data_IF_863537420492
#
_entry.id   IF_863537420492
#
_cell.length_a   1.000
_cell.length_b   1.000
_cell.length_c   1.000
_cell.angle_alpha   90.00
_cell.angle_beta   90.00
_cell.angle_gamma   90.00
#
_symmetry.space_group_name_H-M   'P 1'
#
loop_
_entity.id
_entity.type
_entity.pdbx_description
1 polymer ?
#
# COMPACT_ATOMS: atom_id res chain seq x y z
N UNK A 1 -18.30 -29.13 -10.70
CA UNK A 1 -17.95 -27.42 -10.47
C UNK A 1 -18.68 -27.47 -9.41
N UNK A 2 -18.32 -26.85 -7.95
CA UNK A 2 -18.90 -27.27 -6.58
C UNK A 2 -20.34 -26.18 -7.07
N UNK A 3 -21.57 -26.26 -6.47
CA UNK A 3 -22.87 -25.29 -6.38
C UNK A 3 -21.90 -23.56 -5.62
N UNK A 4 -21.24 -24.03 -4.76
CA UNK A 4 -20.87 -22.84 -3.69
C UNK A 4 -20.11 -22.22 -4.44
N UNK A 5 -18.90 -22.64 -5.63
CA UNK A 5 -17.79 -22.01 -6.51
C UNK A 5 -18.68 -21.11 -7.78
N UNK A 6 -19.88 -22.13 -8.01
CA UNK A 6 -20.72 -21.35 -8.86
C UNK A 6 -21.43 -19.98 -8.27
N UNK A 7 -21.88 -20.11 -7.33
CA UNK A 7 -22.68 -18.84 -6.88
C UNK A 7 -21.46 -17.64 -6.30
N UNK A 8 -20.00 -18.01 -6.01
CA UNK A 8 -19.24 -16.92 -5.87
C UNK A 8 -18.81 -16.33 -7.00
N UNK A 9 -18.52 -17.04 -8.23
CA UNK A 9 -18.16 -16.53 -9.50
C UNK A 9 -19.48 -15.74 -10.26
N UNK A 10 -20.85 -16.23 -10.05
CA UNK A 10 -21.84 -15.23 -10.21
C UNK A 10 -22.01 -13.98 -9.67
N UNK A 11 -21.68 -13.96 -8.31
CA UNK A 11 -21.50 -12.85 -7.26
C UNK A 11 -20.60 -12.09 -7.85
N UNK A 12 -19.71 -12.73 -7.65
CA UNK A 12 -17.97 -11.63 -8.28
C UNK A 12 -18.80 -11.04 -9.60
N UNK A 13 -19.24 -11.83 -10.99
CA UNK A 13 -19.27 -11.22 -12.07
C UNK A 13 -20.67 -10.05 -11.77
N UNK A 14 -21.20 -10.10 -10.91
CA UNK A 14 -22.30 -9.39 -10.89
C UNK A 14 -21.99 -8.06 -10.06
N UNK A 15 -21.08 -8.21 -9.43
CA UNK A 15 -20.64 -7.11 -8.66
C UNK A 15 -19.74 -6.47 -9.48
N UNK A 16 -19.21 -6.92 -10.33
CA UNK A 16 -18.06 -6.49 -12.08
C UNK A 16 -18.88 -5.53 -12.40
N UNK A 17 -19.58 -6.66 -12.92
CA UNK A 17 -20.71 -5.97 -13.57
C UNK A 17 -21.37 -4.64 -13.67
N UNK A 18 -21.72 -4.44 -11.80
CA UNK A 18 -22.26 -3.04 -11.68
C UNK A 18 -21.27 -2.28 -11.06
N UNK A 19 -20.58 -2.38 -10.78
CA UNK A 19 -19.10 -1.85 -11.03
C UNK A 19 -18.53 -0.86 -12.11
N UNK A 20 -18.42 -1.60 -13.18
CA UNK A 20 -18.30 -0.88 -14.43
C UNK A 20 -19.76 -0.48 -15.30
N UNK A 21 -21.00 -0.87 -14.73
CA UNK A 21 -22.05 0.04 -15.02
C UNK A 21 -22.11 1.44 -14.09
N UNK A 22 -21.85 1.55 -13.19
CA UNK A 22 -21.71 2.46 -12.42
C UNK A 22 -20.49 3.55 -12.84
N UNK A 23 -19.72 3.11 -13.36
CA UNK A 23 -18.24 3.21 -14.37
C UNK A 23 -19.04 4.49 -15.03
N UNK A 24 -19.30 3.63 -15.90
CA UNK A 24 -19.90 4.05 -17.47
C UNK A 24 -21.12 5.14 -17.31
N UNK A 25 -22.29 5.14 -16.08
CA UNK A 25 -23.00 5.78 -15.62
C UNK A 25 -22.37 7.40 -15.01
N UNK A 26 -21.09 6.87 -14.71
CA UNK A 26 -20.20 8.54 -14.37
C UNK A 26 -19.53 8.96 -15.60
N UNK A 27 -19.18 8.26 -16.28
CA UNK A 27 -18.65 9.00 -17.59
C UNK A 27 -19.11 9.29 -18.78
N UNK A 28 -20.74 9.12 -17.97
CA UNK A 28 -21.54 9.87 -19.24
C UNK A 28 -21.85 11.41 -19.47
N UNK A 29 -21.65 11.83 -17.70
CA UNK A 29 -21.37 13.10 -18.01
C UNK A 29 -19.68 13.81 -17.95
N UNK A 30 -18.66 13.30 -18.38
CA UNK A 30 -17.39 13.47 -18.50
C UNK A 30 -17.23 14.52 -19.98
N UNK A 31 -17.25 15.32 -19.65
CA UNK A 31 -16.41 16.51 -20.37
C UNK A 31 -14.84 15.86 -21.49
N UNK A 32 -14.59 15.47 -22.36
CA UNK A 32 -13.24 14.54 -22.88
C UNK A 32 -12.87 16.02 -23.49
N UNK A 33 -14.06 17.14 -24.11
CA UNK A 33 -12.92 18.62 -24.51
C UNK A 33 -12.89 19.28 -23.59
N UNK A 34 -12.81 19.47 -22.13
CA UNK A 34 -12.13 19.73 -21.03
C UNK A 34 -10.92 19.17 -20.70
N UNK A 35 -10.99 17.87 -20.60
CA UNK A 35 -10.40 16.99 -19.96
C UNK A 35 -8.97 17.35 -21.38
N UNK A 36 -8.74 16.88 -22.23
CA UNK A 36 -8.12 17.44 -23.49
C UNK A 36 -7.38 18.47 -23.16
N UNK A 37 -8.19 19.68 -23.12
CA UNK A 37 -8.11 21.27 -23.22
C UNK A 37 -6.79 21.10 -21.91
N UNK A 38 -7.19 20.69 -20.77
CA UNK A 38 -6.23 21.07 -19.43
C UNK A 38 -4.94 19.90 -19.37
N UNK A 39 -5.48 19.00 -20.46
CA UNK A 39 -4.33 18.34 -20.14
C UNK A 39 -3.10 18.57 -20.98
N UNK A 40 -3.65 19.38 -22.03
CA UNK A 40 -2.16 19.90 -22.87
C UNK A 40 -1.81 21.17 -21.76
N UNK A 41 -2.19 21.66 -21.25
CA UNK A 41 -1.96 22.94 -20.31
C UNK A 41 -1.08 21.96 -19.02
N UNK A 42 -0.89 20.96 -18.95
CA UNK A 42 0.07 19.93 -17.78
C UNK A 42 1.42 20.90 -17.90
N UNK A 43 2.45 21.39 -17.40
CA UNK A 43 3.44 21.72 -17.07
C UNK A 43 4.43 20.39 -17.23
N UNK A 44 5.20 19.97 -18.19
CA UNK A 44 5.77 19.27 -18.40
C UNK A 44 6.87 18.61 -17.17
N UNK A 45 7.07 19.83 -16.71
CA UNK A 45 8.45 19.96 -15.36
C UNK A 45 7.98 19.18 -14.20
N UNK A 46 6.41 19.34 -13.92
CA UNK A 46 6.04 18.67 -12.71
C UNK A 46 5.83 17.50 -12.97
N UNK A 47 5.54 16.71 -14.23
CA UNK A 47 5.72 15.58 -14.66
C UNK A 47 6.84 14.74 -14.55
N UNK A 48 8.00 15.29 -14.91
CA UNK A 48 9.57 15.26 -14.51
C UNK A 48 9.70 14.32 -13.01
N UNK A 49 9.29 15.74 -12.35
CA UNK A 49 9.82 15.83 -11.18
C UNK A 49 9.21 14.14 -10.58
N UNK A 50 7.89 14.07 -10.56
CA UNK A 50 6.65 13.46 -10.33
C UNK A 50 7.40 11.93 -10.99
N UNK A 51 7.90 11.70 -11.94
CA UNK A 51 8.66 10.48 -12.28
C UNK A 51 9.97 10.01 -11.59
N UNK A 52 10.58 11.19 -11.25
CA UNK A 52 11.57 11.05 -10.71
C UNK A 52 11.62 10.98 -9.23
N UNK A 53 11.00 11.59 -8.35
CA UNK A 53 10.05 10.94 -7.02
C UNK A 53 9.80 9.46 -7.25
N UNK A 54 9.18 9.11 -8.58
CA UNK A 54 8.56 7.92 -8.05
C UNK A 54 9.96 6.67 -8.45
N UNK A 55 10.78 6.97 -9.15
CA UNK A 55 11.98 6.20 -8.93
C UNK A 55 12.82 6.19 -7.63
N UNK A 56 13.01 7.51 -7.27
CA UNK A 56 13.75 7.52 -5.70
C UNK A 56 13.06 7.18 -5.12
N UNK A 57 11.46 6.52 -5.24
CA UNK A 57 10.66 5.83 -3.84
C UNK A 57 11.12 4.39 -3.97
N UNK A 58 11.12 3.87 -5.28
CA UNK A 58 11.24 2.45 -5.72
C UNK A 58 13.15 2.23 -5.01
N UNK A 59 14.08 3.17 -5.05
CA UNK A 59 15.52 3.08 -4.54
C UNK A 59 15.23 3.08 -3.11
N UNK A 60 14.28 3.76 -2.23
CA UNK A 60 14.13 3.75 -0.88
C UNK A 60 13.46 2.47 -0.59
N UNK A 61 12.62 2.24 -1.04
CA UNK A 61 11.95 0.72 -0.84
C UNK A 61 12.85 -0.31 -0.99
N UNK A 62 13.88 -0.47 -1.91
CA UNK A 62 14.68 -1.86 -1.66
C UNK A 62 16.04 -1.22 -1.15
N UNK A 63 16.31 -0.10 -0.32
CA UNK A 63 17.04 -0.12 0.56
C UNK A 63 16.46 -0.24 2.17
N UNK A 64 14.98 -0.16 2.07
CA UNK A 64 14.28 -0.60 3.33
C UNK A 64 14.02 -1.99 3.41
N UNK A 65 14.16 -2.80 2.30
CA UNK A 65 13.93 -4.34 2.38
C UNK A 65 14.90 -5.02 2.90
N UNK A 66 16.57 -4.50 2.05
CA UNK A 66 17.47 -4.66 2.65
C UNK A 66 17.50 -5.11 4.45
N UNK A 67 17.70 -3.25 5.06
CA UNK A 67 17.25 -3.31 6.28
C UNK A 67 16.08 -4.06 6.93
N UNK A 68 15.08 -4.65 6.83
CA UNK A 68 14.31 -5.73 7.17
C UNK A 68 14.62 -6.83 7.10
N UNK A 69 15.67 -7.14 5.99
CA UNK A 69 16.46 -8.45 5.58
C UNK A 69 17.25 -8.39 6.97
N UNK A 70 18.38 -7.76 7.29
CA UNK A 70 19.45 -8.12 7.85
C UNK A 70 19.43 -8.57 9.17
N UNK A 71 18.73 -9.02 10.03
CA UNK A 71 18.44 -10.33 10.73
C UNK A 71 18.30 -11.47 10.54
N UNK A 72 18.04 -12.19 8.88
CA UNK A 72 18.17 -13.34 7.90
C UNK A 72 19.14 -13.46 7.64
N UNK A 73 19.99 -12.48 6.58
CA UNK A 73 20.68 -12.54 5.32
C UNK A 73 21.44 -10.74 5.45
N UNK A 74 22.59 -10.98 5.90
CA UNK A 74 23.09 -9.24 6.27
C UNK A 74 24.22 -8.91 4.59
N UNK A 75 24.54 -10.00 4.26
CA UNK A 75 25.21 -9.68 2.91
C UNK A 75 24.21 -9.20 1.57
N UNK A 76 23.10 -9.14 1.88
CA UNK A 76 22.41 -8.42 0.67
C UNK A 76 22.42 -7.01 0.33
N UNK A 77 23.10 -6.55 -0.93
CA UNK A 77 23.14 -6.00 -1.65
C UNK A 77 21.85 -4.85 -1.71
N UNK A 78 21.89 -3.26 -1.79
CA UNK A 78 20.61 -2.94 -1.64
C UNK A 78 19.79 -3.00 -3.53
N UNK A 79 21.31 -3.04 -4.33
CA UNK A 79 21.37 -2.77 -5.85
C UNK A 79 20.56 -3.81 -6.48
N UNK A 80 20.93 -5.31 -5.92
CA UNK A 80 19.88 -6.37 -6.24
C UNK A 80 18.64 -6.68 -6.09
N UNK A 81 18.28 -5.48 -5.03
CA UNK A 81 16.47 -5.62 -4.70
C UNK A 81 15.76 -4.72 -5.39
N UNK A 82 16.75 -3.84 -6.42
CA UNK A 82 16.08 -2.98 -6.56
C UNK A 82 15.52 -3.12 -7.97
N UNK A 83 15.80 -4.35 -8.79
CA UNK A 83 15.61 -5.23 -9.87
C UNK A 83 13.79 -5.83 -9.68
N UNK A 84 13.71 -6.75 -8.76
CA UNK A 84 12.77 -7.11 -7.76
C UNK A 84 11.99 -6.19 -7.32
N UNK A 85 12.20 -5.56 -6.94
CA UNK A 85 11.17 -4.06 -6.54
C UNK A 85 10.36 -3.38 -7.50
N UNK A 86 11.11 -3.09 -8.72
CA UNK A 86 10.71 -2.27 -10.05
C UNK A 86 9.64 -3.11 -10.48
N UNK A 87 9.91 -4.65 -11.04
CA UNK A 87 9.15 -5.68 -11.32
C UNK A 87 7.86 -5.70 -9.97
N UNK A 88 7.83 -5.82 -9.03
CA UNK A 88 7.34 -6.13 -8.24
C UNK A 88 5.91 -5.06 -8.28
N UNK A 89 6.55 -3.85 -8.42
CA UNK A 89 5.52 -2.71 -8.65
C UNK A 89 4.67 -2.13 -9.93
N UNK A 90 5.06 -2.52 -10.60
CA UNK A 90 4.80 -3.14 -11.89
C UNK A 90 3.47 -4.26 -12.14
N UNK A 91 4.41 -5.49 -11.45
CA UNK A 91 3.33 -6.20 -11.24
C UNK A 91 1.98 -5.90 -10.28
N UNK A 92 2.05 -4.70 -9.38
CA UNK A 92 1.15 -4.23 -8.82
C UNK A 92 0.27 -3.18 -9.75
N UNK A 93 0.77 -2.55 -10.55
CA UNK A 93 0.23 -1.81 -11.59
C UNK A 93 -0.61 -2.21 -12.27
N UNK A 94 -0.56 -3.50 -12.85
CA UNK A 94 -1.35 -4.78 -14.22
C UNK A 94 -2.54 -5.38 -13.34
N UNK A 95 -1.71 -5.84 -12.21
CA UNK A 95 -2.69 -6.92 -11.23
C UNK A 95 -3.21 -6.83 -9.79
N UNK A 96 -3.15 -5.19 -10.05
CA UNK A 96 -3.99 -4.69 -8.64
C UNK A 96 -3.07 -5.36 -7.18
N UNK A 97 -3.81 -5.75 -6.58
CA UNK A 97 -3.78 -6.15 -5.21
C UNK A 97 -2.81 -7.66 -5.01
N UNK A 98 -3.22 -8.42 -6.07
CA UNK A 98 -2.58 -9.98 -6.37
C UNK A 98 -1.39 -9.56 -6.66
N UNK A 99 -0.51 -8.64 -7.07
CA UNK A 99 0.61 -8.39 -7.93
C UNK A 99 1.70 -7.59 -6.40
N UNK A 100 0.90 -7.54 -5.55
CA UNK A 100 2.22 -7.37 -4.42
C UNK A 100 2.91 -8.69 -3.42
N UNK A 101 2.58 -9.74 -4.02
CA UNK A 101 3.12 -10.55 -4.05
C UNK A 101 4.06 -11.29 -4.89
N UNK A 102 4.47 -10.39 -5.85
CA UNK A 102 5.60 -10.87 -6.65
C UNK A 102 6.44 -10.47 -6.49
N UNK A 103 6.84 -9.24 -5.44
CA UNK A 103 8.42 -8.36 -4.90
C UNK A 103 8.87 -9.25 -4.06
N UNK A 104 8.22 -10.07 -2.89
CA UNK A 104 8.39 -10.86 -1.92
C UNK A 104 9.02 -12.41 -2.69
N UNK A 105 8.16 -12.94 -3.48
CA UNK A 105 8.60 -14.02 -4.41
C UNK A 105 9.87 -13.83 -5.00
N UNK A 106 9.96 -12.72 -5.57
CA UNK A 106 11.12 -12.90 -7.18
C UNK A 106 12.44 -12.14 -5.77
N UNK A 107 12.05 -11.71 -4.61
CA UNK A 107 13.42 -11.04 -3.50
C UNK A 107 13.59 -13.05 -3.08
N UNK A 108 12.97 -13.55 -2.65
CA UNK A 108 12.35 -14.86 -1.95
C UNK A 108 14.05 -15.77 -2.97
N UNK A 109 13.34 -15.70 -3.95
CA UNK A 109 14.41 -16.39 -5.31
C UNK A 109 15.35 -15.66 -5.24
N UNK A 110 15.74 -14.69 -5.71
CA UNK A 110 17.33 -13.18 -6.17
C UNK A 110 17.67 -14.10 -4.84
N UNK A 111 17.36 -13.76 -3.60
CA UNK A 111 18.85 -13.85 -2.40
C UNK A 111 18.65 -15.43 -1.50
N UNK A 112 18.03 -16.44 -2.42
CA UNK A 112 17.52 -17.98 -1.74
C UNK A 112 17.29 -18.02 -0.25
N UNK A 113 16.28 -17.59 -0.31
CA UNK A 113 15.25 -17.07 1.24
C UNK A 113 13.75 -18.27 1.03
N UNK A 114 13.55 -18.73 2.04
CA UNK A 114 11.90 -19.47 1.87
C UNK A 114 10.64 -17.95 1.23
N UNK A 115 10.08 -18.08 0.87
CA UNK A 115 8.66 -17.35 0.32
C UNK A 115 8.26 -16.90 1.69
N UNK A 116 8.07 -18.19 2.70
CA UNK A 116 7.23 -17.13 3.91
C UNK A 116 8.22 -16.32 4.92
N UNK A 117 9.63 -16.28 4.73
CA UNK A 117 10.57 -15.04 5.34
C UNK A 117 10.28 -13.91 4.33
N UNK A 118 9.92 -13.91 3.20
CA UNK A 118 10.07 -12.94 2.87
C UNK A 118 8.60 -12.13 2.88
N UNK A 119 7.30 -12.96 3.12
CA UNK A 119 6.30 -12.68 3.82
C UNK A 119 5.63 -11.77 5.37
N UNK A 120 7.00 -12.52 5.78
CA UNK A 120 6.92 -11.89 7.07
C UNK A 120 7.94 -10.36 6.85
N UNK A 121 8.65 -10.18 6.15
CA UNK A 121 9.15 -8.98 5.43
C UNK A 121 8.09 -8.17 5.48
N UNK A 122 7.57 -8.69 4.50
CA UNK A 122 6.38 -8.07 3.70
C UNK A 122 5.22 -7.78 4.91
N UNK A 123 5.12 -8.26 5.64
CA UNK A 123 3.86 -7.80 7.07
C UNK A 123 4.33 -6.82 7.73
N UNK A 124 6.17 -6.86 8.59
CA UNK A 124 6.73 -5.92 8.98
C UNK A 124 6.67 -4.92 8.09
N UNK A 125 7.03 -4.48 6.75
CA UNK A 125 6.85 -3.30 6.09
C UNK A 125 5.23 -3.20 6.05
N UNK A 126 4.17 -3.69 5.63
CA UNK A 126 2.55 -3.22 6.13
C UNK A 126 2.66 -2.42 7.47
N UNK A 127 3.00 -3.12 8.64
CA UNK A 127 2.70 -2.57 9.70
C UNK A 127 3.68 -0.92 9.94
N UNK A 128 4.75 -0.94 9.43
CA UNK A 128 5.31 0.16 9.28
C UNK A 128 4.47 1.71 8.12
N UNK A 129 4.04 0.96 7.52
CA UNK A 129 3.14 1.96 6.13
C UNK A 129 2.49 2.15 6.98
N UNK A 130 1.65 1.31 7.94
CA UNK A 130 0.06 1.85 8.04
C UNK A 130 0.69 2.55 9.68
N UNK A 131 1.74 2.37 10.14
CA UNK A 131 2.22 3.49 11.67
C UNK A 131 2.58 4.59 10.80
N UNK A 132 3.42 4.86 10.00
CA UNK A 132 3.50 6.16 9.21
C UNK A 132 2.31 7.31 8.49
N UNK A 133 1.62 6.27 8.46
CA UNK A 133 0.41 6.72 7.74
C UNK A 133 -0.69 7.22 8.60
N UNK A 134 -0.58 6.81 9.86
CA UNK A 134 -1.59 7.08 10.98
C UNK A 134 -1.07 7.61 11.71
N UNK A 135 0.44 8.30 11.81
CA UNK A 135 1.04 9.18 12.17
C UNK A 135 0.68 10.48 11.23
N UNK A 136 0.79 10.20 10.07
CA UNK A 136 0.75 11.46 8.87
C UNK A 136 -0.98 12.10 9.10
N UNK A 137 -1.42 11.03 9.78
CA UNK A 137 -3.38 10.89 9.52
C UNK A 137 -3.66 11.79 10.94
N UNK A 138 -2.82 11.95 12.05
CA UNK A 138 -3.52 12.27 13.57
C UNK A 138 -2.73 13.48 13.07
N UNK A 139 -0.97 13.72 12.27
CA UNK A 139 -0.63 15.21 12.58
C UNK A 139 -1.88 16.32 11.77
N UNK A 140 -2.28 15.38 10.27
CA UNK A 140 -3.30 16.29 9.74
C UNK A 140 -4.83 16.89 10.28
N UNK A 141 -5.30 15.84 11.34
CA UNK A 141 -5.80 16.43 12.03
C UNK A 141 -6.18 16.90 13.33
N UNK A 142 -5.09 16.94 13.78
CA UNK A 142 -4.33 17.84 15.04
C UNK A 142 -3.89 19.05 14.66
N UNK A 143 -2.89 19.43 13.65
CA UNK A 143 -2.18 20.42 13.13
C UNK A 143 -2.89 21.27 12.21
N UNK A 144 -2.61 22.71 12.19
CA UNK A 144 -3.17 23.72 11.49
C UNK A 144 -3.26 22.98 9.56
N UNK A 145 -3.98 22.49 8.94
CA UNK A 145 -3.90 21.96 8.25
C UNK A 145 -4.91 22.20 7.48
N UNK A 146 -5.41 22.10 6.28
CA UNK A 146 -6.60 22.18 5.25
C UNK A 146 -7.59 21.48 5.63
N UNK A 147 -7.06 19.90 5.95
CA UNK A 147 -7.69 19.07 6.51
C UNK A 147 -8.35 19.12 7.95
N UNK A 148 -7.33 19.48 8.80
CA UNK A 148 -8.24 19.92 10.21
C UNK A 148 -9.61 21.40 9.56
N UNK A 149 -8.92 22.07 8.92
CA UNK A 149 -10.06 23.63 8.68
C UNK A 149 -11.14 22.94 7.73
N UNK A 150 -11.15 21.93 6.93
CA UNK A 150 -12.30 21.14 6.42
C UNK A 150 -13.48 19.76 7.69
N UNK A 151 -12.05 19.91 8.51
CA UNK A 151 -12.98 19.00 9.58
C UNK A 151 -13.71 19.80 10.55
N UNK A 152 -13.23 20.61 10.98
CA UNK A 152 -14.13 22.00 11.58
C UNK A 152 -14.91 22.43 10.71
N UNK A 153 -15.09 22.98 9.77
CA UNK A 153 -16.32 23.24 8.85
C UNK A 153 -17.22 22.52 8.68
N UNK A 154 -16.98 20.94 8.56
CA UNK A 154 -18.04 20.00 8.58
C UNK A 154 -18.36 18.93 9.91
N UNK A 155 -18.88 19.44 10.70
CA UNK A 155 -18.41 18.51 12.02
C UNK A 155 -18.79 17.08 11.99
N UNK A 156 -19.77 16.65 11.05
CA UNK A 156 -20.21 15.29 10.45
C UNK A 156 -19.47 14.17 10.17
N UNK A 157 -18.23 15.54 8.63
CA UNK A 157 -16.76 14.50 8.10
C UNK A 157 -16.05 14.47 9.48
N UNK A 158 -16.16 15.45 10.08
CA UNK A 158 -14.71 15.81 11.21
C UNK A 158 -14.81 14.16 12.70
N UNK A 159 -16.44 14.46 12.74
CA UNK A 159 -16.09 13.27 13.80
C UNK A 159 -15.61 11.74 13.09
N UNK A 160 -16.33 11.85 11.81
CA UNK A 160 -15.90 10.22 11.25
C UNK A 160 -14.21 10.27 11.25
N UNK A 161 -14.00 11.37 10.56
CA UNK A 161 -12.40 11.18 10.45
C UNK A 161 -11.20 11.61 11.88
N UNK A 162 -12.38 11.86 12.97
CA UNK A 162 -11.63 11.42 14.32
C UNK A 162 -11.67 9.94 14.73
N UNK A 163 -12.83 9.59 14.52
CA UNK A 163 -12.99 8.10 14.86
C UNK A 163 -12.07 7.08 14.00
N UNK A 164 -12.19 7.30 12.78
CA UNK A 164 -11.40 6.63 11.61
C UNK A 164 -9.24 6.69 12.53
N UNK A 165 -9.37 8.04 12.75
CA UNK A 165 -7.96 8.21 13.39
C UNK A 165 -7.54 7.29 14.28
N UNK A 166 -8.56 7.50 15.38
CA UNK A 166 -8.51 6.72 17.02
C UNK A 166 -8.57 4.86 16.57
N UNK A 167 -9.55 4.33 15.33
CA UNK A 167 -9.69 3.17 15.21
C UNK A 167 -8.18 2.36 14.49
N UNK A 168 -7.72 3.33 13.92
CA UNK A 168 -6.43 3.24 13.07
C UNK A 168 -5.35 2.97 13.71
N UNK A 169 -5.53 4.37 14.80
CA UNK A 169 -4.62 4.44 15.92
C UNK A 169 -4.15 2.89 16.73
N UNK A 170 -5.48 2.16 16.97
CA UNK A 170 -5.34 1.27 18.29
C UNK A 170 -5.36 0.25 17.05
N UNK A 171 -5.72 0.02 15.97
CA UNK A 171 -5.09 -0.95 14.92
C UNK A 171 -3.74 -1.23 14.97
N UNK A 172 -2.96 0.00 14.81
CA UNK A 172 -1.06 0.08 14.45
C UNK A 172 -0.71 -0.31 15.90
N UNK A 173 -1.15 0.00 16.84
CA UNK A 173 -1.00 -0.08 18.40
C UNK A 173 -0.74 -1.64 18.91
N UNK A 174 -1.60 -2.41 18.15
CA UNK A 174 -1.90 -3.79 18.49
C UNK A 174 -1.30 -4.35 17.33
N UNK A 175 -0.94 -3.96 16.27
CA UNK A 175 0.03 -4.97 15.45
C UNK A 175 1.41 -4.60 16.03
N UNK A 176 1.83 -3.54 16.48
CA UNK A 176 3.28 -3.37 17.35
C UNK A 176 3.05 -4.35 18.19
N UNK A 177 2.10 -4.41 19.20
CA UNK A 177 2.25 -5.22 20.44
C UNK A 177 2.46 -6.79 19.82
N UNK A 178 1.68 -6.91 18.86
CA UNK A 178 1.28 -8.64 18.35
C UNK A 178 2.88 -9.22 18.21
N UNK A 179 3.71 -7.90 16.98
CA UNK A 179 4.80 -8.12 16.55
C UNK A 179 6.06 -8.14 17.69
N UNK A 180 6.18 -6.95 18.65
CA UNK A 180 6.72 -7.47 19.83
C UNK A 180 6.68 -8.42 21.03
N UNK A 181 5.43 -8.60 20.90
CA UNK A 181 5.20 -10.36 21.59
C UNK A 181 5.99 -11.48 20.93
N UNK A 182 6.18 -11.68 19.37
CA UNK A 182 6.64 -12.48 18.66
C UNK A 182 7.53 -12.48 18.60
N UNK A 183 8.19 -11.18 18.93
CA UNK A 183 9.76 -10.93 18.97
C UNK A 183 10.55 -11.49 20.72
N UNK A 184 9.57 -10.81 21.53
CA UNK A 184 10.14 -11.08 22.89
C UNK A 184 9.88 -12.94 22.87
N UNK A 185 8.69 -13.82 22.20
CA UNK A 185 8.28 -15.06 22.70
C UNK A 185 9.01 -15.77 21.42
N UNK A 186 9.40 -15.45 20.52
CA UNK A 186 10.15 -15.89 19.50
C UNK A 186 11.25 -17.11 19.87
N UNK A 187 12.13 -16.54 20.89
CA UNK A 187 13.47 -17.59 21.50
C UNK A 187 12.79 -18.50 22.29
N UNK A 188 11.83 -18.62 23.39
CA UNK A 188 11.21 -19.47 23.99
C UNK A 188 10.25 -20.62 23.04
N UNK A 189 9.79 -20.58 21.72
CA UNK A 189 9.10 -21.23 21.64
C UNK A 189 9.81 -22.04 20.25
N UNK A 190 11.24 -21.44 19.88
CA UNK A 190 12.00 -21.78 19.11
C UNK A 190 12.69 -23.05 20.03
N UNK A 191 12.52 -22.79 21.21
CA UNK A 191 13.68 -24.05 21.85
C UNK A 191 12.88 -25.20 22.42
#
# INVERSE_FOLDING_TARGET
>A
MNKNRIFVYVLVLALLAALVYMQFRHWQTFDWGKFVTNTREVNWRDVIYAVILIYVAYLLRAVRWKLFLRPVRKDVSASSLVSPTVVGFTGLAMLGRPGELIRPYLIARRVNLSFASQLAVWAVERIFDLGAFTVLMIMAIFLPTKLQAFATARPVYGHWLHVAGYLLSALVIAMFSVAALVNYRGPAIAA
#
